data_IF_471335130336
#
_entry.id   IF_471335130336
#
_cell.length_a   1.000
_cell.length_b   1.000
_cell.length_c   1.000
_cell.angle_alpha   90.00
_cell.angle_beta   90.00
_cell.angle_gamma   90.00
#
_symmetry.space_group_name_H-M   'P 1'
#
loop_
_entity.id
_entity.type
_entity.pdbx_description
1 polymer ?
#
# COMPACT_ATOMS: atom_id res chain seq x y z
N UNK A 1 -24.00 -32.12 -10.25
CA UNK A 1 -24.65 -30.46 -9.73
C UNK A 1 -23.82 -29.27 -10.78
N UNK A 2 -24.27 -28.61 -10.97
CA UNK A 2 -23.34 -27.99 -12.18
C UNK A 2 -22.64 -26.68 -11.29
N UNK A 3 -21.54 -26.79 -11.67
CA UNK A 3 -20.18 -26.01 -11.11
C UNK A 3 -20.96 -24.54 -11.08
N UNK A 4 -20.81 -23.77 -9.71
CA UNK A 4 -21.71 -22.51 -9.76
C UNK A 4 -20.71 -21.49 -10.52
N UNK A 5 -19.33 -21.64 -10.92
CA UNK A 5 -18.55 -20.99 -11.59
C UNK A 5 -18.98 -20.54 -13.02
N UNK A 6 -19.96 -21.39 -13.69
CA UNK A 6 -20.02 -21.01 -14.47
C UNK A 6 -20.99 -20.35 -15.28
N UNK A 7 -20.70 -19.51 -16.53
CA UNK A 7 -21.82 -18.30 -16.98
C UNK A 7 -21.35 -16.93 -15.97
N UNK A 8 -20.27 -16.54 -16.29
CA UNK A 8 -20.37 -14.88 -16.22
C UNK A 8 -20.17 -14.29 -17.67
N UNK A 9 -21.01 -14.39 -18.48
CA UNK A 9 -21.70 -13.02 -19.55
C UNK A 9 -21.34 -11.68 -19.15
N UNK A 10 -20.80 -10.48 -19.32
CA UNK A 10 -21.22 -9.08 -18.55
C UNK A 10 -20.50 -8.90 -17.87
N UNK A 11 -20.88 -7.46 -17.20
CA UNK A 11 -19.71 -6.83 -16.27
C UNK A 11 -20.15 -7.48 -15.04
N UNK A 12 -21.44 -7.90 -15.17
CA UNK A 12 -21.67 -7.59 -13.59
C UNK A 12 -21.52 -9.37 -13.25
N UNK A 13 -21.62 -10.41 -14.25
CA UNK A 13 -21.31 -11.86 -13.79
C UNK A 13 -19.66 -11.45 -13.44
N UNK A 14 -18.80 -10.88 -14.24
CA UNK A 14 -17.34 -11.03 -13.94
C UNK A 14 -17.27 -10.25 -12.60
N UNK A 15 -18.05 -9.42 -12.29
CA UNK A 15 -18.04 -8.56 -10.50
C UNK A 15 -18.19 -10.03 -9.85
N UNK A 16 -19.53 -11.01 -9.81
CA UNK A 16 -19.68 -11.33 -8.99
C UNK A 16 -18.61 -12.71 -9.38
N UNK A 17 -18.05 -12.89 -9.96
CA UNK A 17 -17.13 -14.21 -9.90
C UNK A 17 -16.19 -13.42 -9.16
N UNK A 18 -15.39 -12.10 -9.50
CA UNK A 18 -14.38 -11.75 -8.58
C UNK A 18 -15.09 -11.64 -7.15
N UNK A 19 -16.13 -11.70 -6.50
CA UNK A 19 -16.37 -11.50 -5.23
C UNK A 19 -16.57 -12.94 -5.08
N UNK A 20 -17.28 -14.03 -5.92
CA UNK A 20 -17.06 -15.68 -5.32
C UNK A 20 -15.68 -16.10 -5.19
N UNK A 21 -15.05 -15.59 -6.19
CA UNK A 21 -13.44 -16.31 -6.56
C UNK A 21 -12.38 -15.71 -5.19
N UNK A 22 -12.79 -14.30 -4.71
CA UNK A 22 -11.85 -13.74 -3.64
C UNK A 22 -12.34 -14.25 -2.35
N UNK A 23 -14.12 -14.24 -2.29
CA UNK A 23 -14.85 -14.89 -1.30
C UNK A 23 -13.91 -16.44 -0.44
N UNK A 24 -13.96 -17.50 -1.75
CA UNK A 24 -13.18 -18.40 -1.57
C UNK A 24 -12.24 -18.86 -1.10
N UNK A 25 -11.26 -17.60 -1.44
CA UNK A 25 -9.68 -17.94 -1.46
C UNK A 25 -9.60 -16.97 0.20
N UNK A 26 -10.51 -16.44 0.49
CA UNK A 26 -10.65 -15.33 2.09
C UNK A 26 -10.81 -17.01 2.35
N UNK A 27 -11.61 -17.13 2.72
CA UNK A 27 -12.50 -18.85 3.56
C UNK A 27 -11.09 -19.63 3.56
N UNK A 28 -10.84 -20.25 2.47
CA UNK A 28 -9.57 -21.22 2.47
C UNK A 28 -8.55 -21.16 3.48
N UNK A 29 -7.99 -19.86 3.20
CA UNK A 29 -6.77 -18.99 4.40
C UNK A 29 -7.24 -18.86 5.32
N UNK A 30 -8.29 -18.34 5.88
CA UNK A 30 -9.14 -17.74 7.06
C UNK A 30 -7.93 -18.51 8.39
N UNK A 31 -8.10 -20.26 8.51
CA UNK A 31 -7.19 -20.74 9.54
C UNK A 31 -6.26 -20.46 9.95
N UNK A 32 -5.52 -20.22 8.36
CA UNK A 32 -3.99 -20.16 8.27
C UNK A 32 -3.32 -18.87 8.79
N UNK A 33 -4.43 -17.33 8.74
CA UNK A 33 -4.16 -16.18 8.67
C UNK A 33 -3.19 -15.90 9.75
N UNK A 34 -3.13 -16.31 10.79
CA UNK A 34 -2.13 -16.40 12.10
C UNK A 34 -1.14 -17.00 11.96
N UNK A 35 -1.08 -17.95 11.33
CA UNK A 35 0.45 -18.96 11.73
C UNK A 35 1.51 -18.86 10.65
N UNK A 36 0.76 -18.52 9.51
CA UNK A 36 2.09 -17.81 8.47
C UNK A 36 2.09 -16.73 8.24
N UNK A 37 2.83 -15.81 8.09
CA UNK A 37 3.05 -14.38 7.53
C UNK A 37 3.18 -13.95 6.40
N UNK A 38 3.76 -14.88 5.71
CA UNK A 38 3.44 -15.04 4.13
C UNK A 38 1.59 -15.31 3.55
N UNK A 39 1.35 -15.76 4.26
CA UNK A 39 -0.18 -16.38 4.07
C UNK A 39 -1.24 -14.56 4.57
N UNK A 40 -0.51 -14.52 5.62
CA UNK A 40 -1.37 -12.96 6.40
C UNK A 40 -1.23 -12.09 5.18
N UNK A 41 0.21 -11.48 4.57
CA UNK A 41 -0.10 -10.45 4.09
C UNK A 41 -0.16 -11.08 2.34
N UNK A 42 -0.77 -12.46 2.03
CA UNK A 42 -1.44 -12.57 0.78
C UNK A 42 -2.84 -12.25 1.02
N UNK A 43 -3.84 -12.75 1.87
CA UNK A 43 -4.83 -12.54 2.42
C UNK A 43 -5.43 -10.27 2.29
N UNK A 44 -4.01 -9.88 3.25
CA UNK A 44 -4.63 -8.56 2.70
C UNK A 44 -4.69 -8.12 1.61
N UNK A 45 -4.05 -8.95 0.35
CA UNK A 45 -4.14 -8.16 -0.80
C UNK A 45 -5.18 -8.99 -1.49
N UNK A 46 -5.79 -10.49 -0.97
CA UNK A 46 -7.35 -10.07 -1.69
C UNK A 46 -8.37 -9.52 -0.87
N UNK A 47 -8.13 -9.31 0.23
CA UNK A 47 -9.42 -8.97 0.69
C UNK A 47 -9.84 -7.28 0.26
N UNK A 48 -8.34 -6.60 0.53
CA UNK A 48 -8.23 -5.58 -0.38
C UNK A 48 -9.37 -5.84 -1.56
N UNK A 49 -9.38 -6.52 -2.32
CA UNK A 49 -9.63 -7.06 -4.24
C UNK A 49 -11.32 -7.43 -3.66
N UNK A 50 -11.36 -8.13 -2.78
CA UNK A 50 -12.99 -9.03 -2.66
C UNK A 50 -13.73 -7.84 -1.81
N UNK A 51 -13.10 -6.41 -1.00
CA UNK A 51 -13.59 -5.29 -0.76
C UNK A 51 -14.21 -4.31 -1.97
N UNK A 52 -13.26 -4.26 -2.84
CA UNK A 52 -13.34 -3.83 -4.54
C UNK A 52 -14.86 -4.05 -5.26
N UNK A 53 -14.54 -5.74 -5.21
CA UNK A 53 -15.54 -5.93 -6.15
C UNK A 53 -16.77 -6.33 -5.40
N UNK A 54 -17.00 -5.94 -4.06
CA UNK A 54 -18.27 -6.00 -3.25
C UNK A 54 -18.79 -4.45 -3.59
N UNK A 55 -18.03 -3.82 -3.50
CA UNK A 55 -18.42 -1.95 -3.61
C UNK A 55 -18.65 -1.82 -5.36
N UNK A 56 -18.27 -2.81 -6.32
CA UNK A 56 -18.50 -2.41 -7.91
C UNK A 56 -20.23 -3.26 -7.84
N UNK A 57 -20.28 -4.06 -7.13
CA UNK A 57 -21.35 -5.28 -7.25
C UNK A 57 -22.37 -4.26 -6.40
N UNK A 58 -22.66 -3.41 -5.38
CA UNK A 58 -23.52 -2.42 -4.99
C UNK A 58 -23.67 -1.30 -6.28
N UNK A 59 -22.92 -1.14 -6.75
CA UNK A 59 -22.87 0.04 -7.00
C UNK A 59 -23.43 0.09 -8.90
N UNK A 60 -23.41 -1.36 -9.25
CA UNK A 60 -23.84 -1.97 -10.64
C UNK A 60 -25.29 -2.54 -10.42
N UNK A 61 -25.61 -2.50 -9.43
CA UNK A 61 -27.09 -2.82 -8.65
C UNK A 61 -27.69 -1.40 -8.85
N UNK A 62 -27.29 -0.68 -8.21
CA UNK A 62 -27.84 0.65 -7.80
C UNK A 62 -28.15 1.65 -9.12
N UNK A 63 -27.10 1.59 -10.06
CA UNK A 63 -27.28 2.51 -11.48
C UNK A 63 -28.15 1.65 -12.06
N UNK A 64 -28.26 0.48 -12.40
CA UNK A 64 -29.38 0.07 -13.83
C UNK A 64 -31.08 0.79 -13.56
N UNK A 65 -30.52 1.32 -12.75
CA UNK A 65 -32.27 2.48 -12.60
C UNK A 65 -31.95 3.73 -13.01
N UNK A 66 -30.23 4.17 -13.56
CA UNK A 66 -30.00 5.87 -13.51
C UNK A 66 -29.55 5.73 -14.95
N UNK A 67 -29.50 5.08 -15.80
CA UNK A 67 -29.19 5.14 -17.78
C UNK A 67 -27.73 5.59 -17.70
N UNK A 68 -26.63 5.84 -16.93
CA UNK A 68 -25.39 6.48 -16.86
C UNK A 68 -24.39 5.39 -17.82
N UNK A 69 -24.27 5.21 -19.30
CA UNK A 69 -23.68 4.80 -19.95
C UNK A 69 -22.02 4.71 -19.83
N UNK A 70 -21.82 5.92 -19.99
CA UNK A 70 -20.41 6.16 -19.87
C UNK A 70 -19.73 5.53 -18.64
N UNK A 71 -20.27 5.88 -17.54
CA UNK A 71 -19.84 4.51 -16.44
C UNK A 71 -19.90 3.60 -16.50
N UNK A 72 -20.69 2.87 -16.91
CA UNK A 72 -21.22 1.52 -17.27
C UNK A 72 -20.00 1.12 -18.44
N UNK A 73 -19.42 1.51 -19.33
CA UNK A 73 -18.84 1.07 -20.38
C UNK A 73 -17.25 1.56 -19.74
N UNK A 74 -16.73 2.64 -18.71
CA UNK A 74 -15.60 2.17 -17.96
C UNK A 74 -15.62 1.68 -16.97
N UNK A 75 -16.26 1.13 -16.01
CA UNK A 75 -15.91 -0.45 -15.43
C UNK A 75 -16.38 -1.29 -15.95
N UNK A 76 -16.91 -1.50 -17.72
CA UNK A 76 -17.20 -2.62 -18.43
C UNK A 76 -15.20 -2.85 -18.77
N UNK A 77 -14.39 -1.94 -19.49
CA UNK A 77 -13.34 -1.79 -19.94
C UNK A 77 -12.50 -2.39 -18.23
N UNK A 78 -12.69 -1.72 -17.15
CA UNK A 78 -11.49 -2.52 -15.97
C UNK A 78 -12.25 -3.95 -15.41
N UNK A 79 -13.23 -4.00 -15.57
CA UNK A 79 -13.81 -5.46 -15.03
C UNK A 79 -13.37 -6.64 -16.44
N UNK A 80 -13.59 -6.06 -17.27
CA UNK A 80 -13.06 -7.22 -18.73
C UNK A 80 -11.04 -7.64 -18.82
N UNK A 81 -11.06 -6.37 -18.01
CA UNK A 81 -8.74 -6.24 -18.16
C UNK A 81 -8.85 -7.10 -16.93
N UNK A 82 -9.76 -7.58 -16.20
CA UNK A 82 -9.58 -8.58 -14.86
C UNK A 82 -10.11 -9.63 -15.04
N UNK A 83 -10.74 -10.04 -15.90
CA UNK A 83 -11.01 -11.50 -16.69
C UNK A 83 -10.18 -12.44 -16.62
N UNK A 84 -8.89 -12.38 -16.95
CA UNK A 84 -7.98 -13.11 -16.89
C UNK A 84 -7.38 -13.38 -16.38
N UNK A 85 -6.96 -12.54 -15.08
CA UNK A 85 -6.67 -12.57 -13.93
C UNK A 85 -7.66 -13.67 -12.95
N UNK A 86 -8.73 -13.06 -12.96
CA UNK A 86 -9.97 -13.98 -12.44
C UNK A 86 -10.17 -15.17 -12.52
N UNK A 87 -9.65 -15.74 -14.05
CA UNK A 87 -9.69 -16.88 -14.35
C UNK A 87 -8.27 -17.14 -13.88
N UNK A 88 -7.17 -16.59 -14.04
CA UNK A 88 -6.30 -17.25 -12.84
C UNK A 88 -6.31 -17.51 -11.66
N UNK A 89 -6.66 -17.11 -10.61
CA UNK A 89 -7.41 -16.93 -9.60
C UNK A 89 -8.09 -18.14 -9.74
N UNK A 90 -9.27 -18.31 -10.03
CA UNK A 90 -10.05 -19.32 -9.99
C UNK A 90 -9.46 -20.43 -10.21
N UNK A 91 -8.62 -20.73 -11.50
CA UNK A 91 -7.87 -21.76 -11.78
C UNK A 91 -6.62 -22.44 -10.39
N UNK A 92 -6.30 -21.27 -9.93
CA UNK A 92 -5.75 -21.72 -8.35
C UNK A 92 -5.82 -22.63 -7.45
N UNK A 93 -7.26 -21.82 -6.94
CA UNK A 93 -8.58 -22.14 -6.46
C UNK A 93 -8.83 -23.45 -6.14
N UNK A 94 -9.06 -23.69 -7.95
CA UNK A 94 -9.24 -25.17 -8.10
C UNK A 94 -8.70 -26.12 -7.80
N UNK A 95 -7.42 -26.15 -8.23
CA UNK A 95 -6.17 -27.11 -7.70
C UNK A 95 -6.68 -27.10 -6.01
N UNK A 96 -6.55 -26.38 -5.10
CA UNK A 96 -6.19 -26.38 -3.77
C UNK A 96 -7.78 -27.60 -3.12
N UNK A 97 -9.10 -27.58 -4.15
CA UNK A 97 -10.09 -28.65 -4.08
C UNK A 97 -10.00 -30.14 -4.18
N UNK A 98 -10.18 -30.92 -3.43
CA UNK A 98 -9.92 -32.29 -3.00
C UNK A 98 -10.27 -33.08 -4.57
N UNK A 99 -9.51 -33.80 -5.29
CA UNK A 99 -10.36 -34.83 -5.91
C UNK A 99 -10.79 -35.86 -5.46
N UNK A 100 -11.96 -36.02 -5.98
CA UNK A 100 -12.64 -37.42 -5.23
C UNK A 100 -12.04 -38.57 -6.59
N UNK A 101 -11.37 -39.44 -5.72
CA UNK A 101 -10.58 -40.47 -6.73
C UNK A 101 -9.82 -41.42 -5.49
N UNK A 102 -9.81 -43.21 -6.17
CA UNK A 102 -9.66 -43.79 -5.22
C UNK A 102 -7.73 -43.91 -4.57
N UNK A 103 -7.88 -44.73 -2.87
CA UNK A 103 -7.01 -44.61 -1.54
C UNK A 103 -5.60 -44.82 -2.17
N UNK A 104 -5.04 -45.73 -2.83
CA UNK A 104 -3.74 -45.80 -2.92
C UNK A 104 -2.73 -44.56 -3.93
N UNK A 105 -3.54 -44.18 -4.89
CA UNK A 105 -2.85 -42.95 -5.41
C UNK A 105 -3.18 -41.51 -4.67
N UNK A 106 -4.05 -41.66 -4.00
CA UNK A 106 -4.32 -40.85 -2.62
C UNK A 106 -2.88 -40.34 -1.94
N UNK A 107 -2.01 -41.07 -1.26
CA UNK A 107 -1.08 -40.96 -0.06
C UNK A 107 -0.01 -39.67 -0.82
N UNK A 108 0.37 -40.47 -1.74
CA UNK A 108 2.00 -39.72 -2.77
C UNK A 108 1.53 -38.14 -3.33
N UNK A 109 0.11 -38.11 -3.90
CA UNK A 109 -0.14 -36.54 -4.23
C UNK A 109 -0.63 -35.95 -3.65
N UNK A 110 -1.62 -36.42 -2.65
CA UNK A 110 -2.18 -35.94 -1.41
C UNK A 110 -1.25 -34.94 -0.46
N UNK A 111 0.28 -35.10 -0.45
CA UNK A 111 1.08 -34.55 0.49
C UNK A 111 1.64 -33.15 -0.12
N UNK A 112 1.88 -33.48 -1.41
CA UNK A 112 2.86 -32.05 -2.38
C UNK A 112 1.43 -31.31 -2.71
N UNK A 113 -0.18 -31.80 -2.99
CA UNK A 113 -1.14 -31.10 -3.20
C UNK A 113 -1.19 -30.32 -1.78
N UNK A 114 -1.43 -30.87 -0.56
CA UNK A 114 -1.89 -30.36 0.66
C UNK A 114 -1.06 -29.02 0.63
N UNK A 115 0.90 -29.21 0.06
CA UNK A 115 1.40 -27.99 0.47
C UNK A 115 1.27 -26.99 -0.78
N UNK A 116 0.66 -27.20 -2.14
CA UNK A 116 1.17 -26.28 -2.81
C UNK A 116 0.50 -24.96 -2.43
N UNK A 117 -0.87 -24.78 -1.78
CA UNK A 117 -1.34 -23.74 -1.22
C UNK A 117 -0.32 -22.84 -0.76
N UNK A 118 0.50 -23.67 -0.02
CA UNK A 118 1.59 -22.66 1.17
C UNK A 118 2.77 -22.63 0.55
N UNK A 119 3.03 -22.72 -0.59
CA UNK A 119 4.37 -22.62 -0.94
C UNK A 119 4.39 -20.93 -1.08
N UNK A 120 5.36 -20.79 -1.26
CA UNK A 120 5.93 -18.67 -1.80
C UNK A 120 5.80 -18.28 -2.32
N UNK A 121 6.25 -19.45 -3.39
CA UNK A 121 5.58 -19.14 -5.44
C UNK A 121 4.38 -19.05 -5.65
N UNK A 122 3.31 -19.61 -4.59
CA UNK A 122 1.98 -19.69 -5.10
C UNK A 122 1.66 -18.60 -4.39
N UNK A 123 1.90 -18.53 -3.45
CA UNK A 123 1.23 -17.25 -2.40
C UNK A 123 1.99 -15.74 -3.25
N UNK A 124 2.95 -15.78 -3.33
CA UNK A 124 3.30 -14.60 -4.43
C UNK A 124 2.84 -14.01 -5.85
N UNK A 125 2.57 -15.18 -6.51
CA UNK A 125 1.66 -15.16 -7.33
C UNK A 125 0.26 -14.57 -7.36
N UNK A 126 -0.29 -15.38 -6.25
CA UNK A 126 -1.77 -14.79 -5.69
C UNK A 126 -1.86 -13.78 -5.38
N UNK A 127 -0.44 -13.38 -4.75
CA UNK A 127 -0.47 -11.87 -4.38
C UNK A 127 -0.05 -10.70 -5.32
N UNK A 128 0.83 -11.55 -6.25
CA UNK A 128 0.94 -10.64 -7.87
C UNK A 128 -0.33 -10.09 -8.52
N UNK A 129 -1.30 -11.13 -8.69
CA UNK A 129 -2.46 -11.79 -9.28
C UNK A 129 -3.73 -10.51 -8.88
N UNK A 130 -3.65 -10.31 -7.47
CA UNK A 130 -4.22 -9.76 -6.56
C UNK A 130 -4.25 -8.23 -6.81
N UNK A 131 -2.81 -7.85 -6.71
CA UNK A 131 -2.57 -6.60 -6.84
C UNK A 131 -3.02 -6.08 -8.62
N UNK A 132 -2.78 -6.95 -9.25
CA UNK A 132 -2.92 -6.56 -10.82
C UNK A 132 -4.67 -6.11 -11.31
N UNK A 133 -5.75 -6.72 -10.00
CA UNK A 133 -7.16 -6.76 -10.11
C UNK A 133 -6.91 -5.18 -9.37
N UNK A 134 -6.63 -4.94 -8.29
CA UNK A 134 -6.93 -3.61 -7.52
C UNK A 134 -6.34 -2.63 -8.37
N UNK A 135 -5.16 -2.92 -9.23
CA UNK A 135 -4.67 -1.63 -10.07
C UNK A 135 -5.54 -1.48 -11.19
N UNK A 136 -6.11 -2.57 -11.58
CA UNK A 136 -7.43 -2.24 -12.92
C UNK A 136 -8.34 -2.04 -12.02
N UNK A 137 -8.84 -1.89 -10.96
CA UNK A 137 -10.22 -1.58 -10.80
C UNK A 137 -10.17 -0.17 -10.09
N UNK A 138 -9.09 0.26 -8.82
CA UNK A 138 -8.77 1.12 -8.42
C UNK A 138 -9.29 2.27 -8.89
N UNK A 139 -8.98 2.89 -10.31
CA UNK A 139 -9.50 3.70 -11.08
C UNK A 139 -11.12 4.18 -11.23
N UNK A 140 -11.63 2.91 -11.30
CA UNK A 140 -13.16 3.28 -11.57
C UNK A 140 -13.87 3.34 -9.99
N UNK A 141 -13.16 3.18 -8.89
CA UNK A 141 -13.33 3.44 -7.76
C UNK A 141 -13.38 4.71 -7.27
N UNK A 142 -12.01 5.36 -7.47
CA UNK A 142 -12.22 6.66 -7.57
C UNK A 142 -12.95 7.51 -8.40
N UNK A 143 -13.08 6.96 -9.58
CA UNK A 143 -14.72 7.89 -10.12
C UNK A 143 -15.97 7.69 -9.84
N UNK A 144 -16.18 6.39 -8.73
CA UNK A 144 -17.52 6.38 -8.23
C UNK A 144 -17.34 7.32 -7.12
N UNK A 145 -15.90 7.30 -6.07
CA UNK A 145 -16.22 8.30 -5.10
C UNK A 145 -16.18 9.89 -5.60
N UNK A 146 -15.50 10.17 -6.90
CA UNK A 146 -16.10 11.70 -7.07
C UNK A 146 -17.23 11.96 -7.29
N UNK A 147 -17.53 11.08 -7.43
CA UNK A 147 -19.36 11.41 -8.07
C UNK A 147 -20.19 11.40 -6.62
N UNK A 148 -20.16 10.66 -6.04
CA UNK A 148 -20.83 11.07 -4.59
C UNK A 148 -20.73 12.56 -4.26
N UNK A 149 -19.60 12.93 -4.61
CA UNK A 149 -19.57 14.56 -3.63
C UNK A 149 -20.18 15.45 -4.55
N UNK A 150 -20.43 15.17 -5.84
CA UNK A 150 -20.74 16.14 -6.87
C UNK A 150 -22.12 16.50 -7.67
N UNK A 151 -23.26 16.12 -6.56
CA UNK A 151 -24.37 15.87 -7.03
C UNK A 151 -25.16 17.08 -7.19
N UNK A 152 -24.18 18.23 -7.49
CA UNK A 152 -25.14 19.79 -7.59
C UNK A 152 -24.67 20.26 -8.49
N UNK A 153 -23.68 20.09 -9.56
CA UNK A 153 -22.85 20.95 -10.53
C UNK A 153 -22.75 20.22 -11.50
N UNK A 154 -23.49 20.84 -13.03
CA UNK A 154 -23.03 20.82 -14.28
C UNK A 154 -22.20 19.46 -15.33
N UNK A 155 -23.42 18.93 -15.94
CA UNK A 155 -23.21 17.44 -16.58
C UNK A 155 -22.16 17.65 -17.78
N UNK A 156 -22.05 18.81 -18.04
CA UNK A 156 -21.07 19.27 -19.88
C UNK A 156 -19.27 18.95 -19.02
N UNK A 157 -18.84 19.21 -17.78
CA UNK A 157 -18.11 18.93 -17.11
C UNK A 157 -17.47 17.71 -16.42
N UNK A 158 -18.63 17.30 -16.40
CA UNK A 158 -18.35 15.72 -15.77
C UNK A 158 -17.79 14.58 -16.83
N UNK A 159 -18.24 14.89 -18.09
CA UNK A 159 -18.21 13.96 -19.04
C UNK A 159 -16.18 14.26 -19.48
N UNK A 160 -15.48 14.98 -19.99
CA UNK A 160 -14.46 15.85 -20.15
C UNK A 160 -13.66 15.41 -19.04
N UNK A 161 -13.80 15.71 -17.31
CA UNK A 161 -13.33 14.74 -16.70
C UNK A 161 -13.07 13.49 -16.35
N UNK A 162 -14.14 12.76 -16.96
CA UNK A 162 -14.25 11.80 -16.84
C UNK A 162 -13.33 10.84 -18.01
N UNK A 163 -13.43 11.50 -19.23
CA UNK A 163 -12.92 10.73 -20.20
C UNK A 163 -10.90 11.27 -19.84
N UNK A 164 -10.74 11.92 -19.24
CA UNK A 164 -9.19 12.21 -18.45
C UNK A 164 -8.46 11.45 -17.52
N UNK A 165 -9.87 10.95 -16.75
CA UNK A 165 -9.92 10.26 -15.34
C UNK A 165 -9.56 8.74 -15.89
N UNK A 166 -10.35 8.36 -17.02
CA UNK A 166 -10.20 6.46 -17.87
C UNK A 166 -8.83 6.86 -18.90
N UNK A 167 -8.58 8.28 -19.02
CA UNK A 167 -7.15 8.44 -20.02
C UNK A 167 -5.97 8.49 -18.80
N UNK A 168 -5.95 9.08 -17.71
CA UNK A 168 -4.94 9.06 -16.95
C UNK A 168 -4.62 8.18 -16.02
N UNK A 169 -5.63 6.90 -15.66
CA UNK A 169 -5.52 5.51 -15.33
C UNK A 169 -5.00 4.83 -16.49
N UNK A 170 -5.02 4.67 -17.60
CA UNK A 170 -4.65 4.02 -18.95
C UNK A 170 -2.81 4.43 -18.86
N UNK A 171 -2.68 5.68 -18.64
CA UNK A 171 -1.21 6.20 -18.54
C UNK A 171 -0.63 5.83 -17.77
N UNK A 172 -1.05 5.98 -16.21
CA UNK A 172 -0.77 5.50 -15.18
C UNK A 172 -0.12 3.74 -15.22
N UNK A 173 -0.74 3.03 -16.01
CA UNK A 173 -0.59 1.81 -15.63
C UNK A 173 0.91 1.81 -16.67
N UNK A 174 1.53 2.36 -17.77
CA UNK A 174 2.33 1.90 -18.24
C UNK A 174 3.70 3.03 -17.76
N UNK A 175 3.13 4.12 -17.12
CA UNK A 175 4.23 5.19 -16.81
C UNK A 175 4.76 4.29 -15.61
N UNK A 176 4.08 3.61 -14.62
CA UNK A 176 4.20 2.92 -13.42
C UNK A 176 5.36 1.79 -13.97
N UNK A 177 4.48 0.83 -14.77
CA UNK A 177 5.57 -0.57 -15.75
C UNK A 177 6.79 0.36 -16.37
N UNK A 178 7.22 1.44 -16.48
CA UNK A 178 8.30 2.34 -17.58
C UNK A 178 9.23 2.84 -16.12
N UNK A 179 8.50 3.16 -15.17
CA UNK A 179 9.37 3.60 -13.81
C UNK A 179 9.98 2.38 -12.98
N UNK A 180 9.56 1.51 -13.02
CA UNK A 180 9.58 0.19 -12.18
C UNK A 180 9.88 0.59 -10.82
N UNK A 181 9.12 1.41 -10.58
CA UNK A 181 9.12 1.71 -8.66
C UNK A 181 8.61 0.28 -8.02
N UNK A 182 9.45 0.37 -7.18
CA UNK A 182 9.35 -0.28 -5.90
C UNK A 182 7.91 -0.37 -5.39
N UNK A 183 7.35 -1.72 -5.26
CA UNK A 183 6.38 -1.66 -3.97
C UNK A 183 6.49 -1.50 -2.22
N UNK A 184 6.26 0.06 -2.08
CA UNK A 184 6.17 0.01 -0.67
C UNK A 184 5.53 -0.12 0.20
N UNK A 185 3.98 -0.55 -0.45
CA UNK A 185 3.01 -1.18 0.61
C UNK A 185 3.03 -2.57 0.97
N UNK A 186 3.84 -3.39 0.28
CA UNK A 186 3.91 -4.71 1.06
C UNK A 186 4.70 -4.58 2.52
N UNK A 187 5.72 -3.42 2.83
CA UNK A 187 6.33 -3.55 4.18
C UNK A 187 5.52 -3.10 4.87
N UNK A 188 4.39 -1.61 4.42
CA UNK A 188 3.51 -1.13 5.28
C UNK A 188 2.50 -2.01 5.72
N UNK A 189 1.86 -2.87 4.54
CA UNK A 189 0.69 -4.51 5.38
C UNK A 189 1.45 -4.97 6.18
N UNK A 190 2.97 -4.72 5.93
CA UNK A 190 3.70 -6.45 7.19
C UNK A 190 4.19 -5.52 8.42
N UNK A 191 4.20 -4.09 8.66
CA UNK A 191 4.25 -3.18 9.69
C UNK A 191 2.80 -3.22 10.27
N UNK A 192 1.45 -2.94 9.59
CA UNK A 192 0.27 -2.69 10.10
C UNK A 192 -0.03 -3.93 10.82
N UNK A 193 0.18 -5.21 10.05
CA UNK A 193 0.17 -6.51 10.37
C UNK A 193 0.78 -6.82 11.69
N UNK A 194 1.72 -6.32 12.22
CA UNK A 194 2.40 -6.24 13.50
C UNK A 194 1.96 -5.42 14.82
N UNK A 195 0.87 -4.19 14.59
CA UNK A 195 0.48 -3.52 15.44
C UNK A 195 -0.47 -4.00 16.18
N UNK A 196 -0.72 -3.27 17.38
CA UNK A 196 -1.35 -4.41 18.38
C UNK A 196 -2.53 -2.97 18.46
N UNK A 197 -3.35 -2.99 18.88
CA UNK A 197 -4.67 -2.00 19.13
C UNK A 197 -4.24 -0.87 20.17
N UNK A 198 -4.14 0.55 20.07
CA UNK A 198 -3.56 1.34 20.89
C UNK A 198 -2.56 1.89 20.80
N UNK A 199 -1.39 0.94 20.09
CA UNK A 199 0.04 1.27 19.93
C UNK A 199 0.40 2.24 19.50
N UNK A 200 1.38 3.19 19.81
CA UNK A 200 1.74 4.01 19.32
C UNK A 200 0.91 5.60 19.67
N UNK A 201 -0.09 5.33 20.61
CA UNK A 201 -1.18 6.78 20.61
C UNK A 201 -0.43 7.53 21.49
N UNK A 202 0.85 6.97 22.24
CA UNK A 202 1.95 8.25 23.10
C UNK A 202 2.39 8.75 22.28
N UNK A 203 2.56 8.31 20.77
CA UNK A 203 3.43 9.93 20.25
C UNK A 203 2.59 10.51 19.46
N UNK A 204 1.22 10.11 18.80
CA UNK A 204 0.58 10.85 18.62
C UNK A 204 -0.99 11.70 19.29
N UNK A 205 -0.37 11.82 20.54
CA UNK A 205 -0.65 12.83 21.43
C UNK A 205 0.06 13.24 21.99
N UNK A 206 1.65 13.49 21.41
CA UNK A 206 2.57 14.19 22.08
C UNK A 206 2.89 15.65 21.35
N UNK A 207 2.96 16.46 22.20
CA UNK A 207 3.30 18.40 21.44
C UNK A 207 4.51 17.90 20.10
N UNK A 208 5.34 16.92 20.33
CA UNK A 208 6.41 16.65 18.98
C UNK A 208 5.74 16.88 17.98
N UNK A 209 4.42 15.06 17.98
CA UNK A 209 3.93 14.71 16.94
C UNK A 209 2.69 16.01 16.34
N UNK A 210 2.26 16.77 17.33
CA UNK A 210 1.46 17.87 16.92
C UNK A 210 2.50 19.22 16.81
N UNK A 211 3.24 19.64 16.84
CA UNK A 211 4.55 20.49 16.69
C UNK A 211 5.14 20.03 15.11
N UNK A 212 4.93 18.92 14.86
CA UNK A 212 5.22 18.13 13.56
C UNK A 212 4.32 18.80 12.65
N UNK A 213 2.96 18.07 12.93
CA UNK A 213 1.68 18.35 12.17
C UNK A 213 1.40 19.97 11.69
N UNK A 214 1.75 21.10 12.78
CA UNK A 214 1.16 21.94 12.89
C UNK A 214 2.59 23.07 12.31
N UNK A 215 3.77 22.86 12.23
CA UNK A 215 5.08 23.51 11.46
C UNK A 215 4.79 23.03 9.93
N UNK A 216 4.96 24.42 9.11
CA UNK A 216 5.09 24.04 8.16
C UNK A 216 6.75 23.55 7.61
N UNK A 217 6.64 22.75 6.70
CA UNK A 217 7.95 22.91 6.11
C UNK A 217 9.05 21.36 7.58
N UNK A 218 8.01 20.71 7.92
CA UNK A 218 8.64 19.85 9.47
C UNK A 218 9.24 19.15 9.13
N UNK A 219 10.13 18.69 10.02
CA UNK A 219 10.78 17.12 9.82
C UNK A 219 10.63 17.00 11.26
N UNK A 220 10.27 14.89 11.28
CA UNK A 220 10.26 14.23 12.45
C UNK A 220 11.51 13.01 11.91
N UNK A 221 12.35 13.06 13.15
CA UNK A 221 13.38 12.20 13.07
C UNK A 221 13.15 10.88 14.30
N UNK A 222 12.23 9.85 13.97
CA UNK A 222 11.97 8.97 14.98
C UNK A 222 13.29 7.87 14.98
N UNK A 223 14.06 8.03 15.89
CA UNK A 223 15.13 7.08 16.30
C UNK A 223 15.51 6.13 17.42
N UNK A 224 15.52 4.73 17.17
CA UNK A 224 15.58 3.89 18.08
C UNK A 224 16.71 2.87 18.07
N UNK A 225 16.63 1.92 18.92
CA UNK A 225 17.75 0.35 18.66
C UNK A 225 16.70 -0.76 17.97
N UNK A 226 17.27 -1.36 17.29
CA UNK A 226 16.84 -2.54 16.30
C UNK A 226 15.47 -3.50 17.46
N UNK A 227 14.64 -3.64 16.43
CA UNK A 227 13.38 -4.02 17.14
C UNK A 227 12.42 -3.36 17.66
N UNK A 228 12.49 -2.25 18.20
CA UNK A 228 11.82 -1.21 19.09
C UNK A 228 10.80 -0.85 18.60
N UNK A 229 10.37 -1.15 17.68
CA UNK A 229 9.02 -1.04 16.94
C UNK A 229 8.73 0.02 16.06
N UNK A 230 10.03 0.76 15.39
CA UNK A 230 9.76 1.98 14.67
C UNK A 230 9.02 1.93 13.37
N UNK A 231 8.64 0.52 12.59
CA UNK A 231 8.65 0.36 11.48
C UNK A 231 7.42 -0.06 12.00
N UNK A 232 6.36 -0.04 13.02
CA UNK A 232 5.04 -0.53 13.74
C UNK A 232 4.63 1.01 13.99
N UNK A 233 5.23 1.58 14.49
CA UNK A 233 5.15 3.15 14.89
C UNK A 233 4.75 4.04 13.75
N UNK A 234 6.14 3.59 12.54
CA UNK A 234 5.71 4.75 11.53
C UNK A 234 4.19 4.11 10.68
N UNK A 235 3.96 3.01 10.77
CA UNK A 235 2.45 2.22 10.32
C UNK A 235 1.40 2.55 10.43
N UNK A 236 1.36 2.81 11.95
CA UNK A 236 0.67 3.53 12.48
C UNK A 236 -0.12 4.70 12.66
N UNK A 237 1.19 5.68 12.39
CA UNK A 237 0.99 7.17 11.99
C UNK A 237 0.82 7.30 10.51
N UNK A 238 1.43 6.80 9.42
CA UNK A 238 0.50 6.63 8.32
C UNK A 238 -0.70 6.66 8.43
N UNK A 239 -1.40 5.30 9.04
CA UNK A 239 -3.07 4.96 9.21
C UNK A 239 -3.61 6.13 9.57
N UNK A 240 -2.97 6.77 10.93
CA UNK A 240 -3.99 8.10 11.68
C UNK A 240 -3.42 9.29 10.18
N UNK A 241 -2.83 9.43 9.91
CA UNK A 241 -2.48 10.23 8.82
C UNK A 241 -3.47 10.35 7.44
N UNK A 242 -3.67 9.03 7.48
CA UNK A 242 -4.93 8.73 6.15
C UNK A 242 -5.79 8.83 6.11
N UNK A 243 -6.26 8.69 7.86
CA UNK A 243 -8.03 8.68 8.56
C UNK A 243 -8.53 10.04 8.80
N UNK A 244 -6.97 10.73 8.91
CA UNK A 244 -7.68 11.64 9.27
C UNK A 244 -7.79 13.07 8.17
N UNK A 245 -6.63 12.85 7.09
CA UNK A 245 -6.68 13.61 6.01
C UNK A 245 -7.47 13.14 4.76
N UNK A 246 -8.01 12.23 4.73
CA UNK A 246 -8.38 11.43 3.43
C UNK A 246 -9.69 12.17 3.06
N UNK A 247 -9.82 13.59 4.30
CA UNK A 247 -11.31 14.03 3.28
C UNK A 247 -11.11 15.47 2.85
N UNK A 248 -9.39 16.05 2.53
CA UNK A 248 -8.63 16.88 1.99
C UNK A 248 -8.15 16.99 0.44
N UNK A 249 -8.83 16.69 -0.53
CA UNK A 249 -8.69 16.62 -2.13
C UNK A 249 -7.21 17.14 -2.13
N UNK A 250 -6.66 18.06 -1.50
CA UNK A 250 -5.66 18.97 -1.61
C UNK A 250 -4.35 18.39 -0.45
N UNK A 251 -4.46 17.29 -0.40
CA UNK A 251 -3.57 16.60 0.85
C UNK A 251 -2.86 15.34 0.39
N UNK A 252 -1.42 15.70 -0.11
CA UNK A 252 -0.84 14.48 -0.60
C UNK A 252 0.04 13.29 0.48
N UNK A 253 0.15 11.70 0.54
CA UNK A 253 0.83 10.79 1.58
C UNK A 253 1.53 10.01 0.72
N UNK A 254 2.52 10.09 0.53
CA UNK A 254 3.42 8.56 0.29
C UNK A 254 4.75 8.12 1.59
N UNK A 255 4.64 7.15 1.04
CA UNK A 255 5.72 6.08 2.30
C UNK A 255 6.82 5.42 1.34
N UNK A 256 8.12 5.17 1.68
CA UNK A 256 9.16 4.42 1.70
C UNK A 256 9.24 3.73 2.94
N UNK A 257 9.97 2.27 2.66
CA UNK A 257 10.51 1.41 3.53
C UNK A 257 11.74 1.01 2.87
N UNK A 258 12.81 1.43 3.47
CA UNK A 258 14.08 0.88 3.19
C UNK A 258 14.32 -0.78 3.57
N UNK A 259 15.13 -1.80 2.62
CA UNK A 259 14.91 -3.13 3.25
C UNK A 259 16.40 -3.32 3.24
N UNK A 260 16.96 -4.27 3.69
CA UNK A 260 18.65 -5.03 3.95
C UNK A 260 17.85 -5.91 3.40
N UNK A 261 17.31 -7.02 3.15
CA UNK A 261 16.65 -7.77 2.36
C UNK A 261 16.31 -7.67 0.91
N UNK A 262 16.49 -6.46 0.43
CA UNK A 262 15.35 -6.40 -1.04
C UNK A 262 16.04 -5.26 -1.26
N UNK A 263 17.30 -5.34 -2.80
CA UNK A 263 18.01 -4.45 -3.13
C UNK A 263 17.40 -3.54 -4.00
N UNK A 264 16.33 -4.04 -4.76
CA UNK A 264 14.89 -2.98 -5.11
C UNK A 264 14.71 -2.03 -4.50
N UNK A 265 14.94 -2.10 -3.09
CA UNK A 265 14.78 -0.78 -1.67
C UNK A 265 15.74 -0.70 -0.86
N UNK A 266 17.13 -0.05 -1.44
CA UNK A 266 18.06 0.24 -0.79
C UNK A 266 18.91 1.42 -1.01
N UNK A 267 18.30 2.27 -2.43
CA UNK A 267 18.81 3.87 -2.93
C UNK A 267 17.79 4.15 -3.26
N UNK A 268 18.37 5.71 -2.77
CA UNK A 268 17.68 6.86 -3.56
C UNK A 268 17.14 6.90 -4.88
N UNK A 269 17.07 5.97 -5.98
CA UNK A 269 16.17 6.13 -7.10
C UNK A 269 14.58 5.15 -6.80
N UNK A 270 15.32 4.36 -5.99
CA UNK A 270 14.33 3.34 -5.40
C UNK A 270 12.61 4.20 -5.04
N UNK A 271 13.69 4.76 -4.07
CA UNK A 271 12.61 5.85 -3.07
C UNK A 271 11.89 7.01 -4.15
N UNK A 272 12.59 7.44 -4.27
CA UNK A 272 12.51 8.78 -5.42
C UNK A 272 10.86 7.97 -6.15
N UNK A 273 11.37 7.18 -7.34
CA UNK A 273 10.13 6.47 -7.86
C UNK A 273 9.03 6.06 -7.15
N UNK A 274 9.42 5.53 -6.17
CA UNK A 274 8.12 4.96 -5.09
C UNK A 274 7.46 6.32 -4.77
N UNK A 275 7.69 7.25 -4.17
CA UNK A 275 7.24 8.53 -4.18
C UNK A 275 6.20 9.22 -4.74
N UNK A 276 7.00 9.69 -6.00
CA UNK A 276 6.76 9.87 -7.46
C UNK A 276 5.10 9.28 -7.60
N UNK A 277 5.75 7.80 -7.81
CA UNK A 277 4.30 6.97 -7.94
C UNK A 277 2.86 7.24 -7.38
N UNK A 278 3.23 7.04 -6.02
CA UNK A 278 2.11 7.46 -4.82
C UNK A 278 1.64 8.41 -5.29
N UNK A 279 2.25 9.63 -5.15
CA UNK A 279 1.91 11.10 -5.17
C UNK A 279 1.03 11.14 -6.65
N UNK A 280 1.69 11.29 -7.57
CA UNK A 280 1.26 11.25 -8.92
C UNK A 280 -0.37 10.88 -9.28
N UNK A 281 -0.13 9.25 -8.59
CA UNK A 281 -1.66 8.80 -8.64
C UNK A 281 -2.83 9.71 -7.80
N UNK A 282 -2.58 10.33 -7.11
CA UNK A 282 -3.21 11.25 -6.25
C UNK A 282 -3.75 12.86 -6.70
N UNK A 283 -3.72 13.11 -7.82
CA UNK A 283 -3.96 14.75 -8.62
C UNK A 283 -3.54 14.30 -9.66
N UNK A 284 -4.43 14.40 -10.38
CA UNK A 284 -4.72 14.55 -12.35
C UNK A 284 -3.23 15.57 -12.57
N UNK A 285 -3.19 17.03 -12.63
CA UNK A 285 -1.59 16.95 -13.12
C UNK A 285 -0.19 16.18 -12.25
N UNK A 286 -0.51 15.70 -11.28
CA UNK A 286 0.85 14.48 -11.30
C UNK A 286 1.25 13.34 -12.08
N UNK A 287 0.18 13.21 -12.90
CA UNK A 287 0.39 12.46 -14.16
C UNK A 287 1.04 13.16 -15.08
N UNK A 288 0.30 14.63 -15.74
CA UNK A 288 1.03 15.15 -16.63
C UNK A 288 2.65 15.37 -16.43
N UNK A 289 2.92 15.40 -14.74
CA UNK A 289 4.47 15.55 -14.72
C UNK A 289 5.35 14.24 -14.85
N UNK A 290 4.53 12.69 -14.44
CA UNK A 290 5.41 11.61 -14.62
C UNK A 290 5.31 11.47 -16.71
N UNK A 291 4.14 12.35 -17.03
CA UNK A 291 4.32 11.73 -18.57
C UNK A 291 5.41 12.49 -19.20
N UNK A 292 5.86 13.63 -18.44
CA UNK A 292 6.83 14.42 -18.92
C UNK A 292 8.08 13.89 -19.14
N UNK A 293 8.24 13.54 -17.61
CA UNK A 293 9.40 12.61 -17.29
C UNK A 293 9.56 11.49 -18.37
N UNK A 294 8.83 10.31 -18.90
CA UNK A 294 8.27 9.30 -19.39
C UNK A 294 9.20 9.94 -20.70
N UNK A 295 7.90 11.25 -21.72
CA UNK A 295 8.48 11.60 -22.68
C UNK A 295 10.22 11.88 -23.14
N UNK A 296 10.24 12.05 -21.99
CA UNK A 296 11.72 12.88 -21.93
C UNK A 296 13.26 11.93 -21.79
N UNK A 297 12.84 10.33 -20.81
CA UNK A 297 14.00 9.85 -20.84
C UNK A 297 13.69 8.18 -21.25
N UNK A 298 12.10 7.48 -21.93
CA UNK A 298 12.14 6.66 -22.67
C UNK A 298 12.98 6.67 -23.82
N UNK A 299 13.55 5.11 -24.56
CA UNK A 299 13.71 4.05 -23.07
C UNK A 299 14.10 3.68 -22.09
N UNK A 300 15.41 5.13 -21.63
CA UNK A 300 15.51 4.87 -20.93
C UNK A 300 14.86 4.99 -19.02
N UNK A 301 16.09 5.30 -18.09
CA UNK A 301 15.84 5.10 -16.55
C UNK A 301 16.21 6.80 -16.43
N UNK A 302 14.85 7.39 -15.60
CA UNK A 302 15.83 8.84 -15.04
C UNK A 302 16.60 9.01 -14.31
N UNK A 303 17.57 9.65 -14.38
CA UNK A 303 18.29 10.12 -13.41
C UNK A 303 18.14 10.61 -11.93
N UNK A 304 18.99 10.17 -10.76
CA UNK A 304 18.31 11.20 -9.86
C UNK A 304 17.86 12.91 -9.82
N UNK A 305 18.58 13.22 -10.09
CA UNK A 305 18.55 14.46 -10.32
C UNK A 305 16.90 15.19 -10.81
N UNK A 306 16.68 14.23 -11.83
CA UNK A 306 15.93 14.65 -12.47
C UNK A 306 14.15 14.23 -11.81
N UNK A 307 14.25 13.15 -11.07
CA UNK A 307 13.30 12.20 -10.22
C UNK A 307 13.07 13.21 -9.15
N UNK A 308 14.14 13.92 -8.58
CA UNK A 308 13.95 14.92 -7.23
C UNK A 308 13.62 16.21 -8.05
N UNK A 309 14.02 16.53 -9.28
CA UNK A 309 13.13 18.12 -9.81
C UNK A 309 11.24 17.36 -10.39
N UNK A 310 11.34 16.43 -10.69
CA UNK A 310 9.78 16.24 -10.76
C UNK A 310 9.28 15.60 -9.74
N UNK A 311 9.59 15.25 -8.32
CA UNK A 311 9.02 14.93 -7.10
C UNK A 311 8.90 16.89 -6.27
N UNK A 312 9.81 17.46 -6.29
CA UNK A 312 10.07 18.85 -5.73
C UNK A 312 8.57 19.40 -6.85
N UNK A 313 8.49 19.19 -7.96
CA UNK A 313 7.50 19.68 -8.53
C UNK A 313 6.22 18.99 -8.47
N UNK A 314 6.02 17.79 -8.19
CA UNK A 314 5.09 17.25 -7.60
C UNK A 314 4.25 17.57 -5.70
N UNK A 315 5.44 17.51 -5.36
CA UNK A 315 5.22 18.51 -3.83
C UNK A 315 4.11 19.76 -3.50
N UNK A 316 4.36 20.78 -4.80
CA UNK A 316 4.22 21.95 -5.05
C UNK A 316 2.32 21.67 -5.52
N UNK A 317 2.27 20.56 -5.71
CA UNK A 317 0.71 20.49 -6.54
C UNK A 317 -0.24 20.56 -5.26
N UNK A 318 0.06 19.84 -3.86
CA UNK A 318 -0.41 20.03 -2.39
C UNK A 318 -0.44 21.17 -1.79
N UNK A 319 -1.10 21.27 -0.97
CA UNK A 319 -1.49 22.34 0.34
C UNK A 319 -1.00 21.85 1.19
N UNK A 320 -0.99 20.37 1.50
CA UNK A 320 -0.34 19.57 2.72
C UNK A 320 0.43 17.95 2.20
N UNK A 321 1.40 17.94 2.20
CA UNK A 321 1.98 16.47 1.76
C UNK A 321 2.93 15.94 2.69
N UNK A 322 2.36 14.59 3.50
CA UNK A 322 3.10 13.90 4.55
C UNK A 322 4.09 12.85 3.63
N UNK A 323 5.46 12.95 3.82
CA UNK A 323 6.17 12.13 3.38
C UNK A 323 6.89 11.03 4.31
N UNK A 324 6.56 9.69 4.34
CA UNK A 324 7.47 8.86 5.31
C UNK A 324 7.91 8.04 4.85
N UNK A 325 9.72 7.61 5.62
CA UNK A 325 10.62 7.18 5.32
C UNK A 325 11.15 5.97 6.29
N UNK A 326 10.72 4.86 6.04
CA UNK A 326 11.03 3.92 7.34
C UNK A 326 12.62 3.46 6.73
N UNK A 327 13.17 3.49 8.24
CA UNK A 327 14.40 2.43 8.40
C UNK A 327 15.93 2.91 7.51
N UNK A 328 16.14 4.36 7.45
CA UNK A 328 17.21 4.74 6.67
C UNK A 328 18.58 3.81 6.99
N UNK A 329 18.88 3.48 8.18
CA UNK A 329 19.84 2.52 8.80
C UNK A 329 20.03 1.24 7.84
N UNK A 330 18.94 0.45 6.72
CA UNK A 330 18.78 -0.22 6.07
C UNK A 330 19.14 -0.13 4.35
N UNK A 331 19.33 0.86 4.09
CA UNK A 331 20.30 1.34 3.03
C UNK A 331 21.98 1.22 3.25
N UNK A 332 22.63 0.34 2.20
CA UNK A 332 23.99 -0.12 2.38
C UNK A 332 24.96 1.48 2.63
N UNK A 333 25.65 1.55 3.49
CA UNK A 333 27.27 2.35 3.73
C UNK A 333 28.14 1.85 2.75
N UNK A 334 28.62 2.95 2.76
CA UNK A 334 28.18 4.44 3.03
C UNK A 334 28.00 4.96 1.63
N UNK A 335 27.70 4.77 0.10
CA UNK A 335 27.50 5.47 -0.70
C UNK A 335 25.89 5.50 -0.82
N UNK A 336 25.01 4.45 -0.62
CA UNK A 336 23.70 4.72 -0.93
C UNK A 336 22.92 5.04 -0.12
N UNK A 337 23.42 5.10 1.41
CA UNK A 337 22.85 5.39 2.32
C UNK A 337 22.98 7.44 2.72
N UNK A 338 24.61 7.62 2.23
CA UNK A 338 24.73 8.88 1.94
C UNK A 338 24.08 10.00 0.83
N UNK A 339 23.86 8.75 -0.43
CA UNK A 339 22.65 9.72 -1.30
C UNK A 339 21.57 9.95 -0.89
N UNK A 340 21.10 8.78 -0.22
CA UNK A 340 19.89 8.97 0.36
C UNK A 340 19.52 9.77 1.45
N UNK A 341 20.75 10.23 2.65
CA UNK A 341 20.13 11.19 3.23
C UNK A 341 20.88 12.90 2.81
N UNK A 342 21.82 12.67 1.68
CA UNK A 342 21.58 14.50 1.05
C UNK A 342 20.38 14.43 0.30
N UNK A 343 19.55 13.69 -0.19
CA UNK A 343 18.17 13.94 -0.53
C UNK A 343 17.04 14.01 0.33
N UNK A 344 17.06 13.87 1.02
CA UNK A 344 16.36 13.61 2.58
C UNK A 344 16.57 15.55 2.89
N UNK A 345 17.90 15.56 3.18
CA UNK A 345 18.25 17.24 3.22
C UNK A 345 17.94 17.98 2.39
N UNK A 346 17.83 17.62 0.74
CA UNK A 346 17.41 18.89 -0.23
C UNK A 346 15.71 18.61 -0.07
N UNK A 347 14.87 17.73 0.53
CA UNK A 347 13.68 18.19 0.46
C UNK A 347 13.16 19.52 1.58
N UNK A 348 14.17 18.61 2.57
CA UNK A 348 14.18 19.93 3.67
C UNK A 348 14.62 21.66 3.33
N UNK A 349 15.65 21.46 2.46
CA UNK A 349 15.82 22.66 1.81
C UNK A 349 15.33 23.19 0.58
N UNK A 350 14.59 22.63 -0.27
CA UNK A 350 13.44 23.07 -0.64
C UNK A 350 12.80 24.47 -0.58
N UNK A 351 12.12 23.66 1.11
CA UNK A 351 11.58 24.75 1.76
C UNK A 351 9.69 24.88 1.29
N UNK A 352 9.12 23.99 0.64
CA UNK A 352 8.38 23.20 0.01
C UNK A 352 6.98 23.77 1.15
N UNK A 353 6.37 25.06 0.99
CA UNK A 353 5.18 24.94 1.80
C UNK A 353 3.98 23.45 2.42
N UNK A 354 3.70 23.18 3.64
CA UNK A 354 3.17 22.02 4.01
C UNK A 354 3.64 20.60 3.77
N UNK A 355 5.10 20.64 3.54
CA UNK A 355 5.41 19.50 3.33
C UNK A 355 6.29 18.86 5.02
N UNK A 356 5.26 18.05 5.35
CA UNK A 356 5.35 17.16 6.30
C UNK A 356 6.27 15.68 6.21
N UNK A 357 8.07 16.24 6.53
CA UNK A 357 8.97 14.43 6.66
C UNK A 357 8.73 13.85 7.71
N UNK A 358 8.91 12.70 7.72
CA UNK A 358 9.18 12.10 8.95
C UNK A 358 9.90 10.65 8.77
N UNK A 359 11.07 10.69 8.95
CA UNK A 359 12.51 9.60 8.87
C UNK A 359 12.26 8.82 10.09
N UNK A 360 12.59 7.80 9.73
CA UNK A 360 12.90 6.55 11.25
C UNK A 360 14.25 6.09 10.60
N UNK A 361 15.24 5.23 11.87
CA UNK A 361 16.17 4.74 11.65
C UNK A 361 16.93 4.41 12.94
N UNK A 362 17.89 3.29 13.44
CA UNK A 362 18.71 3.48 14.74
C UNK A 362 19.90 4.86 14.30
N UNK A 363 19.32 5.09 15.91
CA UNK A 363 20.86 6.08 16.06
C UNK A 363 22.33 5.56 16.09
N UNK A 364 22.54 5.78 14.30
CA UNK A 364 23.98 6.01 14.08
C UNK A 364 24.68 7.44 14.02
N UNK A 365 25.66 7.17 14.08
CA UNK A 365 26.64 8.06 14.23
C UNK A 365 26.46 8.69 12.71
N UNK A 366 26.55 8.30 11.67
CA UNK A 366 26.33 8.56 10.39
C UNK A 366 25.34 9.69 9.65
N UNK A 367 24.46 8.40 10.17
CA UNK A 367 22.92 9.16 10.36
C UNK A 367 22.63 10.53 11.11
N UNK A 368 22.86 10.76 12.16
CA UNK A 368 23.08 11.52 13.30
C UNK A 368 23.79 13.14 12.70
N UNK A 369 24.72 12.58 12.06
CA UNK A 369 25.93 13.61 11.20
C UNK A 369 25.27 14.46 10.16
N UNK A 370 24.86 13.80 9.27
CA UNK A 370 24.12 14.07 7.80
C UNK A 370 22.75 14.75 8.30
N UNK A 371 22.04 14.14 9.09
CA UNK A 371 20.62 15.21 9.78
C UNK A 371 20.68 16.24 10.48
N UNK A 372 21.87 16.46 11.25
CA UNK A 372 22.11 17.91 11.67
C UNK A 372 22.49 18.96 11.23
N UNK A 373 21.62 20.26 11.51
CA UNK A 373 21.73 20.41 12.65
C UNK A 373 19.75 20.20 12.55
N UNK A 374 19.19 19.27 13.62
CA UNK A 374 18.23 19.40 13.91
C UNK A 374 17.61 19.78 15.87
N UNK A 375 16.89 20.46 15.41
CA UNK A 375 16.33 20.68 17.02
C UNK A 375 16.10 20.04 17.84
N UNK A 376 16.47 19.92 19.35
CA UNK A 376 15.77 18.49 19.76
C UNK A 376 14.22 18.33 19.54
N UNK A 377 13.42 19.11 19.67
CA UNK A 377 11.77 18.92 19.04
C UNK A 377 11.26 18.34 17.73
N UNK A 378 12.49 18.10 17.19
CA UNK A 378 12.45 17.27 15.98
C UNK A 378 13.22 15.94 15.79
N UNK A 379 13.31 15.38 17.14
CA UNK A 379 14.06 14.51 17.36
C UNK A 379 13.16 13.24 18.68
N UNK A 380 12.30 12.43 18.34
CA UNK A 380 12.03 11.71 19.16
C UNK A 380 12.61 10.32 19.25
N UNK A 381 12.83 9.91 20.53
CA UNK A 381 13.73 8.49 21.03
C UNK A 381 12.67 7.69 21.32
N UNK A 382 12.62 6.80 19.99
CA UNK A 382 11.37 5.07 20.08
C UNK A 382 12.16 4.61 21.65
N UNK A 383 12.62 4.91 22.96
CA UNK A 383 12.95 4.79 24.22
C UNK A 383 12.48 5.41 25.11
N UNK A 384 10.73 5.14 25.37
CA UNK A 384 9.99 5.60 26.57
C UNK A 384 8.97 4.54 27.02
N UNK A 385 8.59 4.94 28.40
CA UNK A 385 7.46 4.47 28.98
C UNK A 385 6.36 3.94 28.17
N UNK A 386 5.89 4.64 27.13
CA UNK A 386 4.76 4.72 26.30
C UNK A 386 5.48 3.45 25.51
N UNK A 387 6.48 3.02 24.71
CA UNK A 387 7.13 2.00 24.29
C UNK A 387 6.73 0.94 25.69
N UNK A 388 6.88 0.22 26.47
CA UNK A 388 7.41 -0.27 27.35
C UNK A 388 6.16 -0.60 27.39
N UNK A 389 4.45 0.06 27.34
CA UNK A 389 3.34 0.09 27.78
C UNK A 389 2.92 -0.50 26.73
N UNK A 390 3.46 -0.32 25.47
CA UNK A 390 2.75 -0.92 24.08
C UNK A 390 3.39 -2.84 24.01
N UNK A 391 4.84 -2.79 24.20
CA UNK A 391 5.68 -3.95 23.99
C UNK A 391 4.53 -4.49 25.19
N UNK A 392 4.53 -4.53 26.57
CA UNK A 392 3.61 -5.28 27.36
C UNK A 392 2.07 -5.03 26.96
N UNK A 393 1.63 -4.12 26.54
CA UNK A 393 0.07 -4.73 25.92
C UNK A 393 -0.31 -6.00 24.62
N UNK A 394 1.21 -5.58 23.70
CA UNK A 394 1.29 -7.01 22.59
C UNK A 394 1.39 -7.72 23.04
N UNK A 395 2.21 -8.11 24.47
CA UNK A 395 2.60 -9.70 24.91
C UNK A 395 1.36 -10.16 25.49
N UNK A 396 0.70 -9.15 26.63
CA UNK A 396 -0.56 -9.79 27.07
C UNK A 396 -1.73 -9.66 25.90
N UNK A 397 -1.83 -9.38 25.06
CA UNK A 397 -2.63 -9.86 23.96
C UNK A 397 -2.37 -11.08 23.14
N UNK A 398 -1.39 -11.19 22.79
CA UNK A 398 -0.31 -12.33 22.69
C UNK A 398 -0.79 -13.57 23.05
N UNK A 399 -0.42 -13.51 24.74
CA UNK A 399 -0.58 -14.80 25.73
C UNK A 399 -2.18 -15.04 26.07
N UNK A 400 -3.28 -14.05 25.23
CA UNK A 400 -4.48 -14.43 25.49
C UNK A 400 -5.14 -15.27 24.29
N UNK A 401 -4.52 -14.62 23.05
CA UNK A 401 -4.84 -15.07 21.71
C UNK A 401 -4.03 -16.40 21.30
N UNK A 402 -2.67 -16.66 21.47
CA UNK A 402 -1.91 -17.41 20.98
C UNK A 402 -2.29 -18.81 22.05
N UNK A 403 -2.58 -20.02 21.09
CA UNK A 403 -2.95 -20.96 21.88
C UNK A 403 -1.15 -21.86 22.39
N UNK A 404 -0.39 -21.19 21.33
CA UNK A 404 1.54 -22.13 21.99
C UNK A 404 1.74 -21.86 22.89
N UNK A 405 1.51 -20.26 23.53
CA UNK A 405 1.84 -19.40 24.16
C UNK A 405 0.55 -19.47 25.71
N UNK A 406 -0.66 -20.19 25.80
CA UNK A 406 -1.13 -20.45 26.68
C UNK A 406 -0.58 -20.50 27.98
N UNK A 407 0.62 -21.41 28.08
CA UNK A 407 1.64 -22.63 29.00
C UNK A 407 2.27 -21.06 29.87
N UNK A 408 1.87 -19.75 29.06
CA UNK A 408 2.98 -18.65 29.96
C UNK A 408 2.10 -17.44 30.56
N UNK A 409 0.73 -17.69 30.49
CA UNK A 409 -0.62 -17.40 31.28
C UNK A 409 -0.34 -17.00 32.72
N UNK A 410 0.23 -17.84 33.33
CA UNK A 410 0.33 -18.17 34.69
C UNK A 410 1.61 -17.08 35.43
N UNK A 411 2.27 -16.37 34.38
CA UNK A 411 3.82 -15.61 34.40
C UNK A 411 3.75 -14.22 33.99
N UNK A 412 1.95 -13.80 33.71
CA UNK A 412 1.73 -12.35 33.47
C UNK A 412 1.72 -11.78 34.76
#
# INVERSE_FOLDING_TARGET
>A
MADPFSIATGVAGLVSLGVQVTGALLEYYQDYKHQDSDVAAMMCHIESVHEYFQLLSQVIVERKSQGDESLTRSIESSVTRCDNLLQQLQKKYNKFERPSGDLCTRLKVTYSRALYPFKKSTLEKLKETADEIRHNISPVLQLLQLKDHKRIHDKTTEIKTLVELVRAGQIASDLRTWLNAPDATTNHYAACAKSHPGSGSWLLQSAIFESWLDNPNSFLWLNGFAGCGKSVLLSTIIQHTFHDRHHHLDTGIAFFYFAFSDESKQNTSAMLKALLLQLSSQTAAGNDILKRLHDKYEPGTPPPDALEDALRELLSLFTNVFVFVDALDESPWPKARGDVLATLNHFRDWKVPGLHLLATSRDLSDIREDIQPLPEEDVAMVKNKGVDQDIASYIAGRLDTDRRLAKWKPFR
#
